data_IF_936311472349
#
_entry.id   IF_936311472349
#
_cell.length_a   1.000
_cell.length_b   1.000
_cell.length_c   1.000
_cell.angle_alpha   90.00
_cell.angle_beta   90.00
_cell.angle_gamma   90.00
#
_symmetry.space_group_name_H-M   'P 1'
#
loop_
_entity.id
_entity.type
_entity.pdbx_description
1 polymer ?
#
# COMPACT_ATOMS: atom_id res chain seq x y z
N UNK A 1 -3.74 19.22 -37.80
CA UNK A 1 -2.36 17.99 -37.82
C UNK A 1 -2.05 17.86 -36.13
N UNK A 2 -2.27 16.98 -35.49
CA UNK A 2 -2.21 16.85 -34.05
C UNK A 2 -0.90 15.76 -33.76
N UNK A 3 0.19 16.70 -33.49
CA UNK A 3 1.81 15.81 -33.27
C UNK A 3 1.25 15.29 -31.92
N UNK A 4 1.54 14.16 -32.83
CA UNK A 4 1.86 13.02 -31.51
C UNK A 4 2.85 12.90 -30.93
N UNK A 5 2.68 13.51 -29.29
CA UNK A 5 4.20 13.57 -28.72
C UNK A 5 4.27 12.13 -28.30
N UNK A 6 5.50 12.11 -28.74
CA UNK A 6 6.54 10.96 -28.40
C UNK A 6 6.49 10.49 -26.74
N UNK A 7 5.64 10.11 -26.09
CA UNK A 7 5.80 10.11 -24.78
C UNK A 7 7.46 9.29 -24.10
N UNK A 8 8.42 9.83 -24.07
CA UNK A 8 9.80 8.92 -23.56
C UNK A 8 9.16 8.08 -22.46
N UNK A 9 9.51 6.74 -22.58
CA UNK A 9 9.41 5.79 -21.76
C UNK A 9 11.21 5.75 -20.71
N UNK A 10 10.84 6.04 -19.64
CA UNK A 10 11.57 5.23 -18.14
C UNK A 10 12.94 6.57 -18.89
N UNK A 11 13.79 5.67 -18.68
CA UNK A 11 15.54 6.79 -18.41
C UNK A 11 15.85 6.60 -20.31
N UNK A 12 14.88 6.87 -21.02
CA UNK A 12 14.91 7.45 -22.82
C UNK A 12 15.73 8.41 -22.90
N UNK A 13 15.25 9.77 -21.76
CA UNK A 13 15.83 10.90 -22.24
C UNK A 13 17.58 10.91 -21.52
N UNK A 14 17.69 9.83 -21.09
CA UNK A 14 19.42 9.83 -20.94
C UNK A 14 19.82 9.28 -22.00
N UNK A 15 19.45 8.97 -22.79
CA UNK A 15 20.07 8.10 -24.58
C UNK A 15 19.55 8.64 -25.58
N UNK A 16 18.33 9.62 -25.34
CA UNK A 16 17.88 9.92 -27.06
C UNK A 16 17.97 11.70 -26.72
N UNK A 17 18.13 12.44 -28.52
CA UNK A 17 17.68 13.57 -28.60
C UNK A 17 16.44 14.12 -27.82
N UNK A 18 16.63 14.96 -26.99
CA UNK A 18 15.41 15.85 -26.59
C UNK A 18 15.40 16.98 -26.49
N UNK A 19 14.70 17.97 -26.61
CA UNK A 19 14.20 19.18 -26.69
C UNK A 19 13.58 20.00 -25.54
N UNK A 20 14.38 20.96 -25.25
CA UNK A 20 13.61 21.50 -23.63
C UNK A 20 12.67 22.19 -23.76
N UNK A 21 11.89 21.66 -23.25
CA UNK A 21 10.26 21.65 -23.27
C UNK A 21 9.14 20.48 -23.30
N UNK A 22 10.01 18.92 -22.87
CA UNK A 22 9.70 17.65 -23.01
C UNK A 22 9.39 17.25 -21.74
N UNK A 23 9.94 17.68 -20.93
CA UNK A 23 10.21 17.28 -19.42
C UNK A 23 8.80 17.64 -18.64
N UNK A 24 8.97 17.14 -17.45
CA UNK A 24 8.06 18.10 -16.51
C UNK A 24 9.12 18.07 -15.25
N UNK A 25 8.94 19.68 -15.39
CA UNK A 25 10.01 20.46 -14.19
C UNK A 25 8.90 21.85 -12.91
N UNK A 26 9.06 21.21 -11.98
CA UNK A 26 8.33 22.20 -10.82
C UNK A 26 7.30 23.54 -11.64
N UNK A 27 8.40 24.35 -12.51
CA UNK A 27 8.10 25.42 -12.98
C UNK A 27 6.97 25.53 -13.69
N UNK A 28 6.70 24.39 -14.03
CA UNK A 28 5.67 24.46 -15.30
C UNK A 28 4.65 23.27 -14.72
N UNK A 29 4.33 23.48 -13.70
CA UNK A 29 2.98 22.97 -13.28
C UNK A 29 1.89 24.22 -13.92
N UNK A 30 0.92 23.10 -14.31
CA UNK A 30 -0.36 23.58 -14.37
C UNK A 30 -0.80 24.06 -13.47
N UNK A 31 -2.21 24.84 -13.48
CA UNK A 31 -3.20 25.65 -12.28
C UNK A 31 -3.80 23.91 -11.29
N UNK A 32 -4.36 22.74 -11.76
CA UNK A 32 -4.78 22.21 -11.13
C UNK A 32 -3.36 21.34 -10.41
N UNK A 33 -2.32 21.12 -10.97
CA UNK A 33 -1.19 20.96 -10.23
C UNK A 33 -0.93 21.54 -9.09
N UNK A 34 -0.97 22.72 -9.35
CA UNK A 34 -0.59 24.00 -8.07
C UNK A 34 -1.73 24.21 -6.86
N UNK A 35 -2.86 23.87 -7.48
CA UNK A 35 -4.03 23.81 -6.45
C UNK A 35 -3.85 22.51 -5.56
N UNK A 36 -3.83 21.57 -6.15
CA UNK A 36 -3.35 19.74 -5.31
C UNK A 36 -2.14 20.57 -4.65
N UNK A 37 -1.11 20.41 -4.92
CA UNK A 37 0.35 21.01 -4.63
C UNK A 37 -0.44 21.83 -3.06
N UNK A 38 -0.56 22.86 -3.47
CA UNK A 38 -0.68 24.10 -2.35
C UNK A 38 -2.25 23.51 -1.23
N UNK A 39 -2.89 22.53 -1.91
CA UNK A 39 -4.04 21.77 -0.92
C UNK A 39 -3.25 20.77 0.44
N UNK A 40 -2.16 20.08 -0.34
CA UNK A 40 -1.61 19.28 -0.16
C UNK A 40 -0.67 19.88 1.11
N UNK A 41 0.35 20.65 0.60
CA UNK A 41 0.51 21.97 1.57
C UNK A 41 0.08 22.25 2.73
N UNK A 42 -0.93 22.62 2.73
CA UNK A 42 -1.88 23.41 3.55
C UNK A 42 -2.31 22.35 4.80
N UNK A 43 -2.45 21.22 4.53
CA UNK A 43 -2.50 19.83 5.38
C UNK A 43 -1.66 19.62 6.12
N UNK A 44 -0.09 19.72 5.56
CA UNK A 44 1.19 19.25 6.09
C UNK A 44 1.29 19.88 6.67
N UNK A 45 1.47 21.01 6.50
CA UNK A 45 1.63 22.08 7.63
C UNK A 45 0.58 22.21 8.45
N UNK A 46 -0.46 22.24 8.46
CA UNK A 46 -1.63 22.87 9.86
C UNK A 46 -1.81 21.48 10.39
N UNK A 47 -1.40 19.74 9.90
CA UNK A 47 -1.77 18.76 10.86
C UNK A 47 -0.60 17.73 10.56
N UNK A 48 -0.10 17.24 9.63
CA UNK A 48 0.92 16.67 9.63
C UNK A 48 2.43 17.36 10.64
N UNK A 49 2.80 18.24 10.47
CA UNK A 49 3.90 19.07 11.42
C UNK A 49 3.87 18.80 12.83
N UNK A 50 2.17 19.20 13.21
CA UNK A 50 2.33 19.03 14.75
C UNK A 50 2.34 17.51 15.20
N UNK A 51 1.34 16.85 14.35
CA UNK A 51 1.13 15.37 14.83
C UNK A 51 2.03 14.28 14.10
N UNK A 52 2.05 14.34 12.92
CA UNK A 52 2.69 13.37 12.55
C UNK A 52 3.66 12.14 12.87
N UNK A 53 4.47 12.60 14.09
CA UNK A 53 5.32 11.63 14.66
C UNK A 53 4.94 11.31 15.66
N UNK A 54 3.47 11.45 16.03
CA UNK A 54 2.84 10.69 17.15
C UNK A 54 1.99 9.42 16.72
N UNK A 55 2.12 8.45 17.33
CA UNK A 55 1.70 6.96 16.91
C UNK A 55 0.07 7.08 17.02
N UNK A 56 -0.32 7.49 17.90
CA UNK A 56 -1.88 7.38 18.04
C UNK A 56 -2.29 8.37 17.22
N UNK A 57 -1.91 9.07 16.55
CA UNK A 57 -2.79 10.33 15.39
C UNK A 57 -2.31 9.66 14.12
N UNK A 58 -2.11 8.56 13.71
CA UNK A 58 -1.77 8.19 12.35
C UNK A 58 -2.99 7.68 11.88
N UNK A 59 -3.70 7.16 12.47
CA UNK A 59 -5.38 6.76 12.00
C UNK A 59 -5.81 8.55 11.62
N UNK A 60 -6.07 9.02 13.02
CA UNK A 60 -7.03 10.53 12.46
C UNK A 60 -6.58 10.96 11.30
N UNK A 61 -5.38 11.34 11.20
CA UNK A 61 -4.48 11.98 10.08
C UNK A 61 -4.60 11.12 8.71
N UNK A 62 -4.86 9.79 8.68
CA UNK A 62 -5.42 8.95 7.72
C UNK A 62 -6.59 8.94 7.38
N UNK A 63 -7.75 9.38 8.08
CA UNK A 63 -8.96 10.17 8.19
C UNK A 63 -9.18 10.97 7.41
N UNK A 64 -8.68 12.38 7.82
CA UNK A 64 -7.99 13.42 7.68
C UNK A 64 -7.61 13.50 6.29
N UNK A 65 -7.07 12.94 5.26
CA UNK A 65 -6.02 12.59 4.55
C UNK A 65 -7.49 11.97 3.37
N UNK A 66 -8.04 11.11 3.99
CA UNK A 66 -9.59 10.76 3.50
C UNK A 66 -10.16 11.35 2.64
N UNK A 67 -10.86 12.33 3.55
CA UNK A 67 -11.78 13.32 3.71
C UNK A 67 -11.05 14.21 2.35
N UNK A 68 -9.90 14.11 2.04
CA UNK A 68 -9.18 15.43 0.96
C UNK A 68 -9.23 14.45 0.27
N UNK A 69 -9.71 13.40 -0.17
CA UNK A 69 -9.20 12.52 -1.07
C UNK A 69 -7.89 12.35 -1.79
N UNK A 70 -6.98 12.53 -0.99
CA UNK A 70 -5.74 12.00 -1.02
C UNK A 70 -5.20 10.47 -1.03
N UNK A 71 -5.97 9.87 -0.20
CA UNK A 71 -5.79 8.55 -0.04
C UNK A 71 -5.94 7.63 -1.24
N UNK A 72 -7.18 7.93 -1.53
CA UNK A 72 -7.69 7.44 -3.01
C UNK A 72 -7.39 8.20 -4.14
N UNK A 73 -6.12 9.02 -4.14
CA UNK A 73 -6.04 9.71 -4.96
C UNK A 73 -5.72 9.13 -6.37
N UNK A 74 -4.84 7.50 -6.85
CA UNK A 74 -4.97 6.89 -7.89
C UNK A 74 -5.79 6.13 -8.30
N UNK A 75 -6.62 5.82 -7.60
CA UNK A 75 -7.58 4.87 -7.52
C UNK A 75 -8.77 4.87 -8.51
N UNK A 76 -9.57 4.27 -9.44
CA UNK A 76 -10.38 4.86 -10.24
C UNK A 76 -11.76 4.94 -9.89
N UNK A 77 -12.29 6.04 -9.78
CA UNK A 77 -13.70 6.94 -9.88
C UNK A 77 -14.47 5.65 -9.34
N UNK A 78 -14.97 4.60 -10.05
CA UNK A 78 -15.73 3.30 -9.83
C UNK A 78 -15.71 2.89 -8.69
N UNK A 79 -14.19 2.58 -7.88
CA UNK A 79 -14.16 2.02 -6.46
C UNK A 79 -13.72 3.36 -5.53
N UNK A 80 -14.35 4.74 -5.86
CA UNK A 80 -14.58 5.80 -5.01
C UNK A 80 -13.60 6.57 -4.50
N UNK A 81 -11.86 6.60 -5.51
CA UNK A 81 -11.03 7.03 -5.53
C UNK A 81 -11.03 8.34 -6.58
N UNK A 82 -10.30 9.01 -7.14
CA UNK A 82 -9.82 10.46 -7.40
C UNK A 82 -9.64 10.12 -8.93
N UNK A 83 -9.19 9.18 -9.32
CA UNK A 83 -8.08 8.66 -10.48
C UNK A 83 -7.10 9.50 -11.31
N UNK A 84 -6.56 9.99 -10.54
CA UNK A 84 -5.28 11.13 -10.46
C UNK A 84 -4.41 10.51 -11.57
N UNK A 85 -3.38 11.37 -12.23
CA UNK A 85 -2.44 10.74 -13.37
C UNK A 85 -1.36 10.94 -12.35
N UNK A 86 -0.12 9.97 -12.69
CA UNK A 86 1.09 9.88 -11.89
C UNK A 86 1.81 10.88 -11.30
N UNK A 87 1.86 11.82 -12.50
CA UNK A 87 2.05 13.14 -11.79
C UNK A 87 1.62 13.94 -10.79
N UNK A 88 0.06 14.08 -10.71
CA UNK A 88 -0.43 14.70 -9.48
C UNK A 88 -0.86 13.43 -8.27
N UNK A 89 -0.15 12.16 -8.18
CA UNK A 89 0.37 11.14 -7.23
C UNK A 89 1.73 11.48 -6.91
N UNK A 90 2.68 11.86 -7.65
CA UNK A 90 4.16 12.12 -7.09
C UNK A 90 3.91 13.44 -6.54
N UNK A 91 3.06 14.60 -6.65
CA UNK A 91 3.22 16.00 -6.18
C UNK A 91 2.47 15.37 -4.73
N UNK A 92 1.89 14.83 -4.56
CA UNK A 92 0.97 14.61 -3.12
C UNK A 92 2.04 14.03 -2.39
N UNK A 93 2.71 12.90 -2.79
CA UNK A 93 3.93 12.18 -2.25
C UNK A 93 4.83 13.23 -1.63
N UNK A 94 5.33 13.76 -2.79
CA UNK A 94 6.36 14.83 -2.37
C UNK A 94 5.95 15.58 -1.16
N UNK A 95 4.80 16.44 -1.18
CA UNK A 95 4.28 17.30 -0.32
C UNK A 95 3.85 16.46 1.07
N UNK A 96 3.54 15.43 1.21
CA UNK A 96 3.17 14.49 2.52
C UNK A 96 5.03 14.04 2.83
N UNK A 97 5.92 13.53 2.01
CA UNK A 97 7.19 13.18 2.78
C UNK A 97 8.19 14.66 3.17
N UNK A 98 7.68 15.94 2.74
CA UNK A 98 7.88 17.06 3.18
C UNK A 98 7.32 17.44 4.67
N UNK A 99 6.54 16.60 4.77
CA UNK A 99 5.65 16.88 6.39
C UNK A 99 6.52 16.08 7.31
N UNK A 100 6.14 14.74 7.32
CA UNK A 100 6.99 13.94 8.61
C UNK A 100 6.75 12.70 7.63
N UNK A 101 8.29 12.58 8.09
CA UNK A 101 8.40 10.70 7.61
C UNK A 101 8.00 9.30 8.29
N UNK A 102 7.20 9.50 9.52
CA UNK A 102 6.26 8.48 10.12
C UNK A 102 4.95 8.67 9.21
N UNK A 103 4.28 10.08 9.17
CA UNK A 103 2.79 9.72 8.30
C UNK A 103 3.32 9.48 6.90
N UNK A 104 4.32 10.19 6.40
CA UNK A 104 4.73 9.54 4.88
C UNK A 104 5.14 7.86 4.64
N UNK A 105 5.76 7.36 5.43
CA UNK A 105 5.31 5.60 6.17
C UNK A 105 3.87 5.33 5.54
N UNK A 106 3.15 5.90 6.80
CA UNK A 106 1.94 5.71 7.07
C UNK A 106 1.30 5.57 5.78
N UNK A 107 1.03 6.33 5.00
CA UNK A 107 0.65 6.91 4.19
C UNK A 107 0.75 6.19 3.06
N UNK A 108 2.22 6.15 2.22
CA UNK A 108 2.66 5.02 1.47
C UNK A 108 2.28 3.80 1.41
N UNK A 109 2.38 3.04 2.65
CA UNK A 109 2.40 1.75 3.18
C UNK A 109 0.34 1.36 2.70
N UNK A 110 -0.19 2.41 3.24
CA UNK A 110 -1.79 2.23 2.93
C UNK A 110 -1.74 2.57 1.22
N UNK A 111 -1.29 3.62 0.90
CA UNK A 111 -2.10 4.21 -0.35
C UNK A 111 -1.51 2.96 -1.40
N UNK A 112 0.02 2.89 -1.23
CA UNK A 112 0.95 1.98 -2.59
C UNK A 112 0.72 0.12 -2.18
N UNK A 113 1.73 -0.33 -1.28
CA UNK A 113 1.88 -1.61 -1.02
C UNK A 113 0.62 -2.22 -0.40
N UNK A 114 -0.63 -1.53 0.29
CA UNK A 114 -1.68 -1.88 1.00
C UNK A 114 -2.74 -1.79 -0.32
N UNK A 115 -3.08 -1.20 -1.23
CA UNK A 115 -3.97 -1.14 -1.78
C UNK A 115 -4.28 -1.54 -3.19
N UNK A 116 -2.92 -1.08 -3.75
CA UNK A 116 -2.36 -2.01 -5.10
C UNK A 116 -2.35 -3.14 -5.73
N UNK A 117 -1.90 -3.86 -4.60
CA UNK A 117 -1.89 -5.55 -4.92
C UNK A 117 -3.71 -6.01 -5.18
N UNK A 118 -4.75 -5.39 -4.18
CA UNK A 118 -6.24 -5.25 -4.77
C UNK A 118 -6.46 -4.66 -6.28
N UNK A 119 -6.06 -3.52 -6.19
CA UNK A 119 -6.42 -2.65 -7.34
C UNK A 119 -6.06 -3.59 -9.07
N UNK A 120 -4.98 -4.01 -8.46
CA UNK A 120 -4.26 -5.09 -10.13
C UNK A 120 -4.64 -6.37 -10.05
N UNK A 121 -4.81 -7.07 -8.78
CA UNK A 121 -4.62 -8.64 -8.72
C UNK A 121 -5.92 -8.76 -8.30
N UNK A 122 -7.18 -8.17 -7.50
CA UNK A 122 -7.99 -8.69 -6.50
C UNK A 122 -9.40 -8.90 -7.91
N UNK A 123 -10.20 -9.58 -7.58
CA UNK A 123 -11.22 -9.79 -8.39
C UNK A 123 -12.13 -8.79 -8.40
N UNK A 124 -13.16 -8.80 -9.44
CA UNK A 124 -14.54 -7.54 -8.93
C UNK A 124 -14.78 -7.45 -7.68
N UNK A 125 -15.01 -8.53 -7.32
CA UNK A 125 -15.95 -8.33 -6.16
C UNK A 125 -14.86 -8.24 -5.29
N UNK A 126 -13.51 -8.40 -4.50
CA UNK A 126 -12.82 -7.51 -3.78
C UNK A 126 -12.20 -6.47 -4.01
N UNK A 127 -12.27 -5.92 -5.12
CA UNK A 127 -11.98 -4.22 -5.83
C UNK A 127 -13.42 -3.99 -4.65
N UNK A 128 -14.45 -4.11 -5.24
CA UNK A 128 -15.68 -3.60 -4.58
C UNK A 128 -15.95 -3.47 -3.09
N UNK A 129 -15.50 -4.67 -2.57
CA UNK A 129 -15.75 -4.91 -1.33
C UNK A 129 -14.51 -4.12 -0.43
N UNK A 130 -13.21 -3.55 -0.86
CA UNK A 130 -12.54 -3.83 -0.07
C UNK A 130 -11.79 -1.72 -0.54
N UNK A 131 -11.96 -1.71 -1.78
CA UNK A 131 -10.91 -0.61 -2.17
C UNK A 131 -11.91 0.75 -2.18
N UNK A 132 -13.28 1.00 -2.00
CA UNK A 132 -14.05 2.14 -1.70
C UNK A 132 -14.02 2.67 -0.07
N UNK A 133 -13.49 1.91 0.76
CA UNK A 133 -13.91 2.18 2.20
C UNK A 133 -12.12 2.68 2.58
N UNK A 134 -10.92 2.02 1.73
CA UNK A 134 -9.15 2.17 1.86
C UNK A 134 -9.79 3.24 0.94
N UNK A 135 -10.18 3.81 -0.26
CA UNK A 135 -9.88 5.05 -0.92
C UNK A 135 -10.33 5.82 0.13
N UNK A 136 -11.47 6.18 0.70
CA UNK A 136 -11.81 7.46 1.66
C UNK A 136 -11.18 7.25 2.77
N UNK A 137 -10.05 6.29 3.13
CA UNK A 137 -9.51 6.26 4.52
C UNK A 137 -9.89 5.69 5.83
N UNK A 138 -10.86 5.30 5.54
CA UNK A 138 -12.12 4.78 6.66
C UNK A 138 -11.08 3.24 6.84
N UNK A 139 -11.29 2.29 6.00
CA UNK A 139 -9.73 1.37 6.23
C UNK A 139 -9.00 1.45 5.77
N UNK A 140 -7.75 0.94 6.47
CA UNK A 140 -6.41 0.93 6.95
C UNK A 140 -5.94 -0.43 6.29
N UNK A 141 -4.42 -0.46 5.37
CA UNK A 141 -4.31 -1.67 5.22
C UNK A 141 -2.77 -1.79 5.49
N UNK A 142 -2.03 -2.99 5.62
CA UNK A 142 -0.85 -3.45 5.79
C UNK A 142 -0.35 -4.39 4.83
N UNK A 143 0.68 -4.63 4.44
CA UNK A 143 1.87 -5.71 3.49
C UNK A 143 2.44 -6.44 4.62
N UNK A 144 2.14 -7.78 4.13
CA UNK A 144 2.59 -8.53 5.04
C UNK A 144 3.70 -9.67 3.95
N UNK A 145 4.68 -9.11 4.31
CA UNK A 145 5.73 -10.23 2.94
C UNK A 145 7.03 -10.64 3.96
N UNK A 146 7.86 -9.84 4.92
CA UNK A 146 8.45 -10.22 5.02
C UNK A 146 8.21 -10.81 7.05
N UNK A 147 9.61 -11.99 6.97
CA UNK A 147 8.97 -12.98 7.71
C UNK A 147 10.77 -13.03 8.62
N UNK A 148 10.90 -13.69 9.88
CA UNK A 148 12.50 -13.57 10.52
C UNK A 148 13.12 -13.90 10.09
N UNK A 149 12.96 -15.17 9.35
CA UNK A 149 14.09 -15.73 8.27
C UNK A 149 14.18 -15.29 6.70
N UNK A 150 13.26 -14.71 6.36
CA UNK A 150 12.88 -14.15 4.75
C UNK A 150 12.88 -12.47 4.77
N UNK A 151 13.97 -11.80 4.11
CA UNK A 151 13.92 -10.12 4.24
C UNK A 151 14.30 -9.98 2.11
N UNK A 152 15.79 -10.36 1.96
CA UNK A 152 16.33 -10.32 0.94
C UNK A 152 15.17 -11.53 -0.37
N UNK A 153 15.65 -12.48 0.33
CA UNK A 153 14.65 -14.01 -0.22
C UNK A 153 13.52 -14.09 0.36
N UNK A 154 12.35 -13.12 -0.34
CA UNK A 154 10.94 -12.94 -0.03
C UNK A 154 10.39 -14.47 -0.77
N UNK A 155 10.46 -15.16 -1.18
CA UNK A 155 10.11 -16.48 -1.75
C UNK A 155 10.69 -17.75 -0.84
N UNK A 156 11.72 -17.44 -0.26
CA UNK A 156 11.70 -18.25 0.89
C UNK A 156 10.97 -18.08 1.69
N UNK A 157 9.64 -17.47 2.50
CA UNK A 157 9.38 -17.35 3.41
C UNK A 157 8.39 -18.59 3.65
N UNK A 158 8.08 -19.23 5.09
CA UNK A 158 7.85 -20.17 5.77
C UNK A 158 6.62 -20.14 6.43
N UNK A 159 5.50 -19.05 6.49
CA UNK A 159 4.29 -18.73 6.48
C UNK A 159 3.59 -19.41 5.30
N UNK A 160 2.99 -20.38 5.84
CA UNK A 160 2.08 -21.68 5.13
C UNK A 160 0.33 -21.51 5.76
N UNK A 161 -0.40 -21.81 4.44
CA UNK A 161 -1.54 -21.77 3.84
C UNK A 161 -2.10 -23.45 3.72
N UNK A 162 -2.84 -24.23 4.32
CA UNK A 162 -3.46 -25.53 3.98
C UNK A 162 -4.91 -25.32 3.88
N UNK A 163 -5.47 -26.05 2.96
CA UNK A 163 -6.52 -26.12 2.34
C UNK A 163 -7.40 -26.50 3.69
N UNK A 164 -8.27 -25.90 3.93
CA UNK A 164 -9.26 -26.82 5.09
C UNK A 164 -10.08 -28.28 4.02
N UNK A 165 -10.39 -29.26 5.53
CA UNK A 165 -10.68 -30.51 4.66
C UNK A 165 -12.20 -30.07 4.00
N UNK A 166 -13.18 -29.08 4.68
CA UNK A 166 -13.91 -28.71 3.47
C UNK A 166 -13.83 -27.77 2.36
N UNK A 167 -12.54 -27.88 1.92
CA UNK A 167 -12.35 -26.85 1.03
C UNK A 167 -12.53 -25.21 0.65
N UNK A 168 -12.96 -24.83 2.27
CA UNK A 168 -13.44 -23.47 2.11
C UNK A 168 -12.65 -22.21 2.81
N UNK A 169 -11.59 -22.60 3.60
CA UNK A 169 -10.65 -21.99 3.98
C UNK A 169 -9.51 -22.58 3.72
N UNK A 170 -8.32 -21.72 3.95
CA UNK A 170 -6.99 -21.89 3.83
C UNK A 170 -6.53 -21.26 5.57
N UNK A 171 -6.08 -21.93 5.59
CA UNK A 171 -5.68 -21.96 7.55
C UNK A 171 -4.12 -22.02 7.34
N UNK A 172 -3.75 -20.64 7.97
CA UNK A 172 -2.50 -19.72 7.84
C UNK A 172 -1.76 -20.41 8.92
N UNK A 173 -0.43 -20.17 8.97
CA UNK A 173 0.34 -20.72 9.72
C UNK A 173 1.53 -20.01 9.81
N UNK A 174 2.24 -19.09 10.22
CA UNK A 174 3.55 -18.72 10.60
C UNK A 174 3.94 -17.44 11.53
N UNK A 175 4.37 -16.64 10.99
CA UNK A 175 4.94 -15.04 11.35
C UNK A 175 5.75 -14.26 10.50
N UNK A 176 4.89 -13.01 10.34
CA UNK A 176 5.32 -12.18 10.00
C UNK A 176 6.11 -10.93 10.51
N UNK A 177 7.19 -10.29 9.94
CA UNK A 177 8.07 -9.33 10.76
C UNK A 177 7.67 -7.96 10.04
N UNK A 178 8.73 -6.83 11.07
CA UNK A 178 7.99 -5.29 10.72
C UNK A 178 6.91 -4.91 9.64
N UNK A 179 5.74 -4.95 10.11
CA UNK A 179 4.66 -5.07 9.34
C UNK A 179 4.22 -3.78 9.94
N UNK A 180 4.40 -2.42 8.66
CA UNK A 180 4.16 -1.23 8.85
C UNK A 180 2.35 -1.53 8.74
N UNK A 181 1.70 -0.26 9.75
CA UNK A 181 0.51 -0.18 9.63
C UNK A 181 -0.59 -1.10 10.69
N UNK A 182 0.59 -2.08 10.84
CA UNK A 182 -0.37 -3.17 11.94
C UNK A 182 -0.86 -2.89 12.72
N UNK A 183 -0.70 -1.61 14.12
CA UNK A 183 -1.17 -1.65 15.03
C UNK A 183 -2.22 -1.07 14.88
N UNK A 184 -2.96 -0.88 13.98
CA UNK A 184 -4.30 0.23 13.42
C UNK A 184 -5.25 -0.73 12.00
N UNK A 185 -3.97 -1.28 11.26
CA UNK A 185 -4.29 -1.53 9.65
C UNK A 185 -6.28 -2.65 10.15
N UNK A 186 -6.70 -2.58 9.61
CA UNK A 186 -7.89 -3.07 8.78
C UNK A 186 -7.87 -4.49 7.79
N UNK A 187 -7.21 -4.31 6.97
CA UNK A 187 -6.91 -5.16 5.65
C UNK A 187 -5.45 -5.37 5.81
N UNK A 188 -4.97 -6.41 5.48
CA UNK A 188 -3.60 -7.36 5.82
C UNK A 188 -3.19 -7.90 4.66
N UNK A 189 -2.35 -7.87 3.53
CA UNK A 189 -1.80 -8.48 2.49
C UNK A 189 -1.19 -9.29 2.72
N UNK A 190 -1.30 -10.64 2.91
CA UNK A 190 -0.59 -11.60 3.54
C UNK A 190 -0.17 -12.74 2.52
N UNK A 191 1.14 -12.81 2.55
CA UNK A 191 1.73 -13.83 1.79
C UNK A 191 2.45 -15.35 2.18
N UNK A 192 1.76 -16.21 1.79
CA UNK A 192 2.26 -17.23 2.34
C UNK A 192 2.18 -18.43 1.64
N UNK A 193 2.57 -19.56 1.79
CA UNK A 193 2.97 -20.85 1.00
C UNK A 193 1.91 -21.49 0.96
N UNK A 194 1.40 -22.49 -0.59
CA UNK A 194 0.30 -22.89 -0.65
C UNK A 194 0.86 -24.41 -0.74
N UNK A 195 0.30 -25.45 -0.38
CA UNK A 195 1.50 -26.81 -0.75
C UNK A 195 2.68 -26.88 -0.38
N UNK A 196 2.93 -25.97 0.23
CA UNK A 196 4.79 -26.09 0.50
C UNK A 196 5.75 -25.57 -0.16
N UNK A 197 4.89 -24.85 -1.37
CA UNK A 197 5.97 -24.30 -2.57
C UNK A 197 5.02 -23.19 -3.43
N UNK A 198 3.94 -23.10 -3.19
CA UNK A 198 3.15 -22.08 -3.95
C UNK A 198 2.89 -20.78 -3.30
N UNK A 199 3.88 -19.82 -3.45
CA UNK A 199 4.07 -18.26 -2.71
C UNK A 199 2.67 -17.65 -3.73
N UNK A 200 1.99 -17.56 -2.55
CA UNK A 200 0.19 -17.30 -3.03
C UNK A 200 0.31 -15.84 -1.93
N UNK A 201 -0.85 -14.31 -2.78
CA UNK A 201 -1.08 -13.73 -1.45
C UNK A 201 -2.85 -13.82 -1.23
N UNK A 202 -2.95 -13.39 0.17
CA UNK A 202 -4.28 -13.40 0.69
C UNK A 202 -4.37 -12.16 1.40
N UNK A 203 -6.05 -11.59 1.18
CA UNK A 203 -6.60 -10.55 1.89
C UNK A 203 -6.94 -11.10 3.28
N UNK A 204 -6.24 -10.75 4.27
CA UNK A 204 -7.02 -11.23 5.89
C UNK A 204 -7.56 -9.99 6.54
N UNK A 205 -8.63 -10.17 6.95
CA UNK A 205 -9.17 -8.89 7.71
C UNK A 205 -8.88 -8.71 9.18
N UNK A 206 -9.00 -8.09 9.70
CA UNK A 206 -8.65 -7.66 11.26
C UNK A 206 -9.54 -8.74 12.10
N UNK A 207 -9.41 -9.17 12.61
CA UNK A 207 -9.95 -10.01 13.59
C UNK A 207 -10.20 -11.34 13.43
N UNK A 208 -8.83 -11.60 12.16
CA UNK A 208 -9.74 -13.06 11.98
C UNK A 208 -8.86 -13.99 13.19
N UNK A 209 -9.46 -14.66 13.82
CA UNK A 209 -9.41 -15.48 14.75
C UNK A 209 -7.91 -16.75 13.99
N UNK A 210 -7.42 -16.49 15.43
CA UNK A 210 -5.54 -17.06 15.09
C UNK A 210 -4.85 -16.03 14.74
N UNK A 211 -5.24 -14.86 14.41
CA UNK A 211 -4.02 -13.48 13.89
C UNK A 211 -4.01 -13.08 15.98
N UNK A 212 -2.68 -12.77 15.87
CA UNK A 212 -2.36 -11.93 17.17
C UNK A 212 -1.04 -10.99 16.59
N UNK A 213 -1.18 -9.37 17.15
CA UNK A 213 -0.21 -8.81 16.66
C UNK A 213 0.39 -8.60 18.01
N UNK A 214 1.78 -8.05 17.48
CA UNK A 214 2.80 -8.32 18.80
C UNK A 214 2.99 -7.03 19.31
N UNK A 215 4.16 -6.37 20.20
CA UNK A 215 4.07 -5.15 20.55
C UNK A 215 4.36 -4.11 19.31
N UNK A 216 4.94 -2.63 19.85
CA UNK A 216 5.43 -2.10 18.44
C UNK A 216 6.32 -1.61 18.94
N UNK A 217 7.29 -2.36 17.81
CA UNK A 217 8.40 -2.36 17.45
C UNK A 217 9.45 -0.90 17.66
N UNK A 218 10.90 -1.45 18.70
CA UNK A 218 11.44 0.08 19.45
C UNK A 218 12.41 0.88 17.97
N UNK A 219 11.64 1.11 17.41
CA UNK A 219 12.54 1.84 15.83
C UNK A 219 13.78 3.07 16.64
N UNK A 220 14.75 2.98 15.94
CA UNK A 220 15.80 3.98 15.98
C UNK A 220 15.23 5.45 15.59
N UNK A 221 13.95 5.51 13.97
CA UNK A 221 13.49 7.04 13.28
C UNK A 221 12.33 6.44 13.03
N UNK A 222 11.37 6.87 12.52
CA UNK A 222 10.00 6.85 12.17
C UNK A 222 8.97 6.54 13.38
N UNK A 223 8.94 7.08 14.48
CA UNK A 223 8.76 5.91 15.50
C UNK A 223 6.96 6.45 15.70
N UNK A 224 7.03 7.23 14.58
CA UNK A 224 5.45 7.72 15.18
C UNK A 224 3.98 6.95 13.75
N UNK A 225 5.32 5.90 13.03
CA UNK A 225 4.52 4.96 12.68
C UNK A 225 4.47 3.53 12.78
N UNK A 226 3.10 2.90 13.08
CA UNK A 226 3.05 1.83 13.41
C UNK A 226 3.82 0.83 12.48
N UNK A 227 4.83 -0.31 13.50
CA UNK A 227 5.59 -1.17 13.19
C UNK A 227 5.41 -2.70 14.04
N UNK A 228 4.79 -3.36 14.00
CA UNK A 228 4.71 -4.93 14.33
C UNK A 228 4.91 -6.40 13.76
N UNK A 229 5.31 -7.17 14.66
CA UNK A 229 4.89 -8.50 14.55
C UNK A 229 3.65 -8.85 14.28
N UNK A 230 3.49 -10.19 13.13
CA UNK A 230 2.40 -10.76 12.94
C UNK A 230 2.35 -12.17 13.29
N UNK A 231 1.55 -12.88 14.15
CA UNK A 231 1.60 -14.38 14.33
C UNK A 231 0.29 -14.77 13.71
N UNK A 232 0.16 -16.20 13.28
CA UNK A 232 -0.73 -16.89 12.58
C UNK A 232 -0.63 -18.48 13.11
N UNK A 233 -1.71 -18.59 14.15
CA UNK A 233 -2.25 -19.80 14.77
C UNK A 233 -3.58 -20.53 13.98
N UNK A 234 -3.40 -21.27 13.50
CA UNK A 234 -4.69 -21.85 12.78
C UNK A 234 -5.48 -20.27 11.93
N UNK A 235 -5.22 -19.79 11.67
CA UNK A 235 -6.51 -18.48 11.37
C UNK A 235 -6.56 -18.87 10.13
N UNK A 236 -8.17 -18.82 9.90
CA UNK A 236 -8.72 -19.39 8.76
C UNK A 236 -8.95 -17.97 7.60
N UNK A 237 -8.69 -18.23 6.54
CA UNK A 237 -9.02 -17.38 5.77
C UNK A 237 -9.39 -17.97 4.47
N UNK A 238 -10.84 -17.35 4.08
CA UNK A 238 -11.39 -17.99 3.32
C UNK A 238 -11.10 -18.07 1.95
N UNK A 239 -11.49 -18.77 1.20
CA UNK A 239 -10.78 -19.25 -0.31
C UNK A 239 -11.22 -18.43 -1.08
N UNK A 240 -11.94 -17.65 -1.20
CA UNK A 240 -12.44 -16.28 -1.67
C UNK A 240 -11.49 -14.61 -1.32
N UNK A 241 -10.83 -14.72 -0.50
CA UNK A 241 -9.95 -13.98 0.14
C UNK A 241 -8.46 -14.37 -0.72
N UNK A 242 -8.18 -15.63 -1.37
CA UNK A 242 -6.61 -15.87 -2.30
C UNK A 242 -6.56 -14.50 -3.27
N UNK A 243 -5.74 -13.73 -3.22
CA UNK A 243 -5.55 -12.52 -3.88
C UNK A 243 -4.34 -13.07 -5.54
N UNK A 244 -5.41 -12.84 -6.47
CA UNK A 244 -4.75 -13.40 -7.97
C UNK A 244 -5.00 -14.77 -7.92
N UNK A 245 -3.93 -15.84 -8.07
CA UNK A 245 -4.09 -16.89 -8.65
C UNK A 245 -2.73 -17.52 -7.16
N UNK A 246 -3.29 -18.70 -6.90
CA UNK A 246 -2.47 -19.25 -6.32
C UNK A 246 -0.96 -19.89 -6.66
N UNK A 247 0.59 -19.92 -6.52
CA UNK A 247 1.71 -19.86 -6.65
C UNK A 247 1.98 -18.59 -7.43
N UNK A 248 1.13 -17.71 -7.74
CA UNK A 248 1.45 -16.14 -8.67
C UNK A 248 1.73 -15.08 -7.61
N UNK A 249 2.12 -15.53 -6.21
CA UNK A 249 1.95 -14.70 -5.27
C UNK A 249 3.18 -13.88 -5.64
N UNK A 250 4.53 -13.98 -6.15
CA UNK A 250 5.17 -13.12 -6.80
C UNK A 250 5.26 -12.21 -7.39
N UNK A 251 4.28 -12.59 -8.18
CA UNK A 251 3.92 -11.29 -9.18
C UNK A 251 3.25 -10.19 -8.72
N UNK A 252 3.12 -10.17 -7.67
CA UNK A 252 1.86 -9.34 -6.95
C UNK A 252 2.97 -8.80 -6.17
N UNK A 253 3.99 -9.18 -5.25
CA UNK A 253 4.90 -9.09 -4.27
C UNK A 253 5.89 -7.74 -5.15
N UNK A 254 6.07 -8.46 -6.21
CA UNK A 254 7.21 -7.66 -6.77
C UNK A 254 6.85 -6.53 -7.62
N UNK A 255 6.11 -6.62 -8.30
CA UNK A 255 5.41 -5.61 -9.52
C UNK A 255 4.63 -4.47 -8.18
N UNK A 256 4.13 -4.39 -7.16
CA UNK A 256 3.64 -3.74 -6.52
C UNK A 256 4.81 -3.05 -5.56
N UNK A 257 5.91 -3.61 -5.37
CA UNK A 257 7.11 -3.35 -4.59
C UNK A 257 7.79 -2.02 -5.55
N UNK A 258 7.93 -2.72 -6.73
CA UNK A 258 8.35 -1.58 -7.64
C UNK A 258 7.73 -0.01 -7.88
N UNK A 259 6.26 0.25 -7.88
CA UNK A 259 5.45 0.81 -8.17
C UNK A 259 6.32 1.51 -6.68
N UNK A 260 6.18 1.05 -5.27
CA UNK A 260 5.98 1.71 -3.92
C UNK A 260 7.95 2.29 -3.95
N UNK A 261 8.69 1.95 -5.02
CA UNK A 261 9.82 2.62 -4.86
C UNK A 261 10.18 3.84 -5.67
#
# INVERSE_FOLDING_TARGET
MDTIVEKFKGGAFLIKDYYFGDDYIPEKMNEDQKMIRDMVREFVEKEVWTRGHILDQQPSLMDEAGELGLVGAHIPTQYGGQELDTILNTIIGEEIGRGDASFCTTFAANTGIGMLPILYYGTEEQKQKYLPDLSSGKLKASYCLTEPSSGSDALGAKTKAILNAEGTHYILNGQKMWISNAGFADVFIVFAQVDGDKFTGFIVDKGTQGMVLGEEEHKLGIKGSSTRQIFFENAPVPVENVLGEIGKGHLIAFNVLNMGR
#
